data_IF_980704101357
#
_entry.id   IF_980704101357
#
_cell.length_a   1.000
_cell.length_b   1.000
_cell.length_c   1.000
_cell.angle_alpha   90.00
_cell.angle_beta   90.00
_cell.angle_gamma   90.00
#
_symmetry.space_group_name_H-M   'P 1'
#
loop_
_entity.id
_entity.type
_entity.pdbx_description
1 polymer ?
#
# COMPACT_ATOMS: atom_id res chain seq x y z
N UNK A 1 -29.17 53.50 31.67
CA UNK A 1 -29.04 52.81 31.77
C UNK A 1 -29.05 51.16 31.75
N UNK A 2 -27.87 51.07 30.91
CA UNK A 2 -26.98 49.78 30.50
C UNK A 2 -27.15 48.65 31.04
N UNK A 3 -27.79 47.46 30.65
CA UNK A 3 -27.22 46.08 31.49
C UNK A 3 -26.75 45.15 30.59
N UNK A 4 -25.21 44.90 30.91
CA UNK A 4 -24.26 44.60 30.26
C UNK A 4 -24.68 42.78 30.53
N UNK A 5 -24.51 41.96 29.94
CA UNK A 5 -25.09 40.53 29.45
C UNK A 5 -23.52 39.96 29.87
N UNK A 6 -22.86 38.42 31.01
CA UNK A 6 -22.25 38.29 31.15
C UNK A 6 -21.53 37.30 30.12
N UNK A 7 -20.50 37.09 29.87
CA UNK A 7 -19.73 36.06 29.05
C UNK A 7 -19.70 34.69 29.52
N UNK A 8 -20.35 33.79 29.03
CA UNK A 8 -20.06 32.41 29.04
C UNK A 8 -18.15 31.98 28.92
N UNK A 9 -17.94 32.23 29.54
CA UNK A 9 -16.16 31.23 29.37
C UNK A 9 -16.04 29.97 29.42
N UNK A 10 -16.60 28.98 28.56
CA UNK A 10 -17.13 27.66 28.87
C UNK A 10 -14.79 27.60 28.25
N UNK A 11 -14.40 27.16 29.26
CA UNK A 11 -12.85 26.78 28.73
C UNK A 11 -12.85 24.83 28.48
N UNK A 12 -13.56 24.52 27.21
CA UNK A 12 -13.21 23.22 26.97
C UNK A 12 -11.66 22.81 27.54
N UNK A 13 -11.78 21.46 28.38
CA UNK A 13 -10.60 21.11 29.28
C UNK A 13 -10.04 20.29 28.14
N UNK A 14 -9.32 20.22 27.54
CA UNK A 14 -8.38 19.40 26.66
C UNK A 14 -7.82 18.23 27.70
N UNK A 15 -8.55 17.31 27.38
CA UNK A 15 -7.81 16.01 27.88
C UNK A 15 -6.65 16.04 27.44
N UNK A 16 -5.29 15.75 28.32
CA UNK A 16 -4.01 15.81 27.63
C UNK A 16 -4.32 14.39 26.65
N UNK A 17 -3.65 13.80 26.02
CA UNK A 17 -3.56 12.77 24.95
C UNK A 17 -2.15 12.26 25.30
N UNK A 18 -2.79 10.85 25.63
CA UNK A 18 -1.63 10.11 26.23
C UNK A 18 -0.76 10.01 25.25
N UNK A 19 0.42 10.62 25.81
CA UNK A 19 2.03 10.29 25.44
C UNK A 19 2.22 9.11 25.78
N UNK A 20 1.75 7.66 25.05
CA UNK A 20 2.04 6.95 25.01
C UNK A 20 3.43 6.50 23.69
N UNK A 21 4.79 7.10 24.00
CA UNK A 21 5.74 7.07 23.32
C UNK A 21 5.56 5.85 22.82
N UNK A 22 5.31 5.17 21.87
CA UNK A 22 5.69 3.50 21.39
C UNK A 22 6.44 3.37 20.55
N UNK A 23 7.58 2.79 20.83
CA UNK A 23 8.92 2.22 21.20
C UNK A 23 9.09 2.15 19.37
N UNK A 24 8.87 2.55 18.89
CA UNK A 24 9.10 1.98 16.85
C UNK A 24 10.03 1.14 16.73
N UNK A 25 11.20 1.06 17.71
CA UNK A 25 12.11 0.23 16.75
C UNK A 25 11.82 -1.17 17.74
N UNK A 26 10.64 -1.76 18.78
CA UNK A 26 10.86 -2.83 19.52
C UNK A 26 10.77 -4.05 18.30
N UNK A 27 11.55 -4.92 18.54
CA UNK A 27 11.72 -6.60 18.12
C UNK A 27 10.85 -7.11 17.17
N UNK A 28 9.50 -7.12 16.69
CA UNK A 28 9.50 -7.95 15.71
C UNK A 28 9.23 -7.30 14.69
N UNK A 29 9.70 -5.89 14.14
CA UNK A 29 10.24 -5.67 12.83
C UNK A 29 11.57 -5.48 12.66
N UNK A 30 12.08 -7.07 11.88
CA UNK A 30 13.81 -6.45 12.40
C UNK A 30 13.94 -6.60 10.30
N UNK A 31 14.86 -5.82 10.06
CA UNK A 31 14.76 -5.16 8.93
C UNK A 31 16.35 -5.82 8.20
N UNK A 32 16.55 -6.93 7.25
CA UNK A 32 17.38 -7.56 6.98
C UNK A 32 17.27 -7.83 5.22
N UNK A 33 18.70 -8.38 4.92
CA UNK A 33 18.95 -7.74 3.53
C UNK A 33 19.09 -9.25 2.87
N UNK A 34 18.50 -10.09 1.76
CA UNK A 34 18.67 -11.24 1.21
C UNK A 34 19.03 -10.71 -0.72
N UNK A 35 19.96 -11.71 -1.12
CA UNK A 35 20.11 -11.68 -2.59
C UNK A 35 18.71 -12.25 -3.24
N UNK A 36 17.84 -11.96 -4.15
CA UNK A 36 16.92 -12.58 -4.65
C UNK A 36 16.76 -12.26 -6.56
N UNK A 37 16.92 -12.83 -7.18
CA UNK A 37 17.43 -13.08 -8.30
C UNK A 37 18.32 -11.98 -8.61
N UNK A 38 19.58 -11.96 -7.95
CA UNK A 38 20.55 -11.30 -8.12
C UNK A 38 20.65 -10.08 -7.72
N UNK A 39 19.75 -9.67 -6.87
CA UNK A 39 19.79 -8.27 -6.39
C UNK A 39 19.47 -8.29 -4.85
N UNK A 40 20.19 -7.38 -4.07
CA UNK A 40 20.24 -7.13 -2.80
C UNK A 40 18.78 -6.55 -2.25
N UNK A 41 17.91 -6.84 -1.61
CA UNK A 41 16.64 -6.68 -1.23
C UNK A 41 16.76 -6.16 -0.14
N UNK A 42 16.18 -5.04 0.38
CA UNK A 42 15.65 -5.13 1.88
C UNK A 42 14.30 -5.98 2.22
N UNK A 43 14.28 -6.83 3.16
CA UNK A 43 12.68 -6.93 4.13
C UNK A 43 12.89 -7.19 5.63
N UNK A 44 11.73 -7.68 6.11
CA UNK A 44 11.59 -7.85 7.19
C UNK A 44 10.54 -9.13 7.09
N UNK A 45 10.54 -9.79 8.10
CA UNK A 45 10.34 -11.22 8.38
C UNK A 45 9.57 -11.34 9.91
N UNK A 46 7.91 -11.47 10.01
CA UNK A 46 7.46 -11.83 11.20
C UNK A 46 8.16 -12.88 11.81
N UNK A 47 8.33 -13.21 13.03
CA UNK A 47 8.73 -14.41 13.94
C UNK A 47 7.64 -15.56 14.17
N UNK A 48 7.96 -16.88 14.10
CA UNK A 48 6.94 -17.34 14.36
C UNK A 48 6.66 -17.27 15.70
N UNK A 49 4.64 -17.12 15.83
CA UNK A 49 4.26 -17.11 17.12
C UNK A 49 4.16 -18.19 17.38
N UNK A 50 4.48 -18.24 19.14
CA UNK A 50 4.32 -19.64 20.23
C UNK A 50 3.02 -20.31 19.65
N UNK A 51 2.11 -19.51 19.27
CA UNK A 51 0.87 -20.26 18.66
C UNK A 51 0.91 -20.52 17.56
N UNK A 52 1.77 -20.35 16.47
CA UNK A 52 1.59 -20.89 15.59
C UNK A 52 3.09 -22.35 15.39
N UNK A 53 2.88 -23.10 14.97
CA UNK A 53 4.17 -24.42 14.78
C UNK A 53 4.96 -23.81 13.54
N UNK A 54 6.18 -23.99 14.26
CA UNK A 54 7.11 -23.99 13.14
C UNK A 54 7.19 -24.91 11.41
N UNK A 55 6.35 -23.97 10.79
CA UNK A 55 6.69 -24.75 9.23
C UNK A 55 5.67 -26.09 8.78
N UNK A 56 4.46 -26.11 9.75
CA UNK A 56 3.00 -26.90 9.21
C UNK A 56 3.07 -26.39 7.83
N UNK A 57 2.71 -27.28 6.58
CA UNK A 57 2.41 -27.17 5.65
C UNK A 57 0.58 -26.93 5.37
N UNK A 58 0.57 -25.74 4.87
CA UNK A 58 -1.00 -25.00 4.97
C UNK A 58 -0.78 -23.42 6.10
N UNK A 59 -0.02 -23.16 6.55
CA UNK A 59 0.11 -21.78 7.47
C UNK A 59 0.13 -20.77 6.35
N UNK A 60 -0.97 -19.90 6.82
CA UNK A 60 -1.33 -18.80 5.86
C UNK A 60 -0.12 -17.62 5.85
N UNK A 61 0.54 -17.25 4.75
CA UNK A 61 1.38 -16.70 4.69
C UNK A 61 1.32 -15.66 3.96
N UNK A 62 1.72 -14.05 3.57
CA UNK A 62 1.58 -13.03 3.24
C UNK A 62 3.06 -12.33 2.83
N UNK A 63 2.62 -12.08 1.35
CA UNK A 63 4.25 -11.08 0.58
C UNK A 63 3.72 -9.70 0.99
N UNK A 64 3.88 -8.48 1.36
CA UNK A 64 3.98 -7.26 1.20
C UNK A 64 5.04 -6.27 0.86
N UNK A 65 4.33 -5.48 0.00
CA UNK A 65 5.13 -4.86 -0.83
C UNK A 65 5.45 -3.37 -0.56
N UNK A 66 6.31 -3.04 -0.33
CA UNK A 66 6.66 -1.45 0.05
C UNK A 66 6.13 -0.89 -0.68
N UNK A 67 5.15 1.05 -0.27
CA UNK A 67 4.68 1.77 -1.46
C UNK A 67 5.83 2.57 -1.66
N UNK A 68 5.34 3.48 -2.29
CA UNK A 68 6.48 4.83 -2.96
C UNK A 68 5.70 6.09 -2.57
N UNK A 69 6.64 7.11 -2.04
CA UNK A 69 8.07 6.87 -1.84
C UNK A 69 8.39 6.58 -0.34
N UNK A 70 7.65 5.75 0.06
CA UNK A 70 7.81 5.52 1.11
C UNK A 70 8.96 4.38 1.64
N UNK A 71 8.57 3.36 2.26
CA UNK A 71 9.81 1.70 2.39
C UNK A 71 8.57 0.59 3.04
N UNK A 72 9.42 -0.59 3.24
CA UNK A 72 8.18 -1.32 4.00
C UNK A 72 7.85 -1.07 5.52
N UNK A 73 8.99 0.01 6.11
CA UNK A 73 8.72 0.68 7.42
C UNK A 73 6.93 0.97 7.16
N UNK A 74 6.18 1.40 6.04
CA UNK A 74 4.92 1.86 6.54
C UNK A 74 4.06 0.71 6.37
N UNK A 75 4.45 -0.76 6.84
CA UNK A 75 3.70 -1.88 7.50
C UNK A 75 3.69 -1.85 8.98
N UNK A 76 4.76 -0.94 9.71
CA UNK A 76 4.88 -1.30 10.50
C UNK A 76 3.41 -0.82 12.01
N UNK A 77 3.09 0.17 11.75
CA UNK A 77 1.29 0.11 12.21
C UNK A 77 0.61 -1.00 11.94
N UNK A 78 0.59 -1.92 10.94
CA UNK A 78 -0.29 -2.88 10.48
C UNK A 78 0.61 -3.97 10.99
N UNK A 79 1.65 -4.33 11.28
CA UNK A 79 2.56 -5.33 11.34
C UNK A 79 1.94 -6.48 12.19
N UNK A 80 1.94 -6.27 13.58
CA UNK A 80 1.68 -6.78 14.92
C UNK A 80 -0.04 -7.65 14.13
N UNK A 81 -1.02 -7.00 13.99
CA UNK A 81 -2.26 -7.24 14.06
C UNK A 81 -2.39 -8.55 12.83
N UNK A 82 -1.76 -7.70 11.98
CA UNK A 82 -1.11 -8.91 10.12
C UNK A 82 -0.63 -10.49 11.09
N UNK A 83 0.50 -10.45 11.37
CA UNK A 83 1.01 -11.35 12.01
C UNK A 83 0.81 -12.32 12.58
N UNK A 84 -0.49 -11.95 13.75
CA UNK A 84 -1.49 -12.83 14.54
C UNK A 84 -2.07 -13.76 13.48
N UNK A 85 -1.90 -13.51 12.13
CA UNK A 85 -3.13 -14.43 11.06
C UNK A 85 -2.27 -14.71 10.26
N UNK A 86 -1.04 -14.60 9.82
CA UNK A 86 -0.64 -15.46 8.71
C UNK A 86 1.23 -14.98 9.07
N UNK A 87 2.00 -15.58 8.14
CA UNK A 87 3.86 -15.51 8.75
C UNK A 87 3.76 -14.52 7.01
N UNK A 88 4.30 -13.28 7.95
CA UNK A 88 4.89 -11.92 6.97
C UNK A 88 6.14 -11.67 6.70
N UNK A 89 6.08 -11.55 5.26
CA UNK A 89 7.38 -11.03 4.69
C UNK A 89 6.98 -10.04 4.10
N UNK A 90 7.59 -8.69 4.37
CA UNK A 90 7.64 -7.15 3.86
C UNK A 90 8.72 -6.95 3.02
N UNK A 91 8.86 -6.62 1.71
CA UNK A 91 10.25 -6.36 1.13
C UNK A 91 10.22 -4.68 0.73
N UNK A 92 11.02 -3.99 0.36
CA UNK A 92 11.13 -3.06 -0.53
C UNK A 92 11.12 -3.90 -1.99
N UNK A 93 10.64 -3.12 -2.83
CA UNK A 93 10.63 -3.73 -4.19
C UNK A 93 11.98 -2.96 -4.63
N UNK A 94 12.98 -3.83 -5.58
CA UNK A 94 13.59 -3.48 -6.58
C UNK A 94 13.72 -1.86 -7.11
N UNK A 95 14.70 -0.83 -7.05
CA UNK A 95 14.57 0.86 -7.24
C UNK A 95 13.51 1.71 -6.12
N UNK A 96 12.77 1.03 -4.87
CA UNK A 96 12.80 1.66 -4.07
C UNK A 96 13.00 1.28 -2.53
N UNK A 97 13.06 1.87 -1.45
CA UNK A 97 13.35 1.73 -0.37
C UNK A 97 14.44 1.86 -0.54
N UNK A 98 15.11 0.45 0.67
CA UNK A 98 16.53 0.45 0.29
C UNK A 98 17.02 -0.76 -0.39
N UNK A 99 16.31 -1.36 -1.20
CA UNK A 99 16.72 -2.16 -2.43
C UNK A 99 17.73 -1.77 -3.31
N UNK A 100 18.32 -2.71 -3.78
CA UNK A 100 19.27 -2.58 -5.17
C UNK A 100 18.25 -2.61 -6.37
N UNK A 101 18.28 -1.23 -6.76
CA UNK A 101 17.68 -1.40 -8.35
C UNK A 101 18.07 -1.99 -9.28
N UNK A 102 17.63 -2.32 -10.29
CA UNK A 102 17.49 -2.75 -11.72
C UNK A 102 16.78 -1.96 -12.56
N UNK A 103 16.85 -1.33 -13.53
CA UNK A 103 16.51 -0.55 -14.54
C UNK A 103 15.46 -1.51 -15.68
N UNK A 104 15.73 -2.25 -15.79
CA UNK A 104 14.71 -3.41 -16.22
C UNK A 104 13.44 -3.78 -15.91
N UNK A 105 13.52 -3.65 -14.04
CA UNK A 105 12.58 -3.83 -13.43
C UNK A 105 11.60 -2.78 -12.95
N UNK A 106 11.75 -1.35 -13.81
CA UNK A 106 11.25 -0.24 -13.01
C UNK A 106 9.62 -0.45 -14.13
N UNK A 107 9.09 -1.07 -14.02
CA UNK A 107 7.57 -0.92 -14.65
C UNK A 107 6.63 -1.97 -13.64
N UNK A 108 5.29 -1.85 -13.76
CA UNK A 108 4.42 -2.47 -13.59
C UNK A 108 4.41 -4.05 -13.73
N UNK A 109 4.34 -3.88 -15.19
CA UNK A 109 4.51 -5.35 -15.75
C UNK A 109 5.92 -6.30 -15.97
N UNK A 110 7.25 -5.13 -15.82
CA UNK A 110 8.17 -6.36 -15.79
C UNK A 110 8.84 -6.26 -13.87
N UNK A 111 8.17 -5.81 -12.80
CA UNK A 111 8.05 -5.73 -11.54
C UNK A 111 7.15 -6.89 -11.27
N UNK A 112 5.88 -7.64 -11.96
CA UNK A 112 5.17 -8.66 -11.86
C UNK A 112 6.11 -10.22 -11.64
N UNK A 113 6.74 -10.16 -12.51
CA UNK A 113 7.66 -11.01 -12.24
C UNK A 113 9.00 -11.42 -11.36
N UNK A 114 9.21 -10.48 -10.48
CA UNK A 114 10.07 -10.17 -9.40
C UNK A 114 9.46 -10.39 -8.24
N UNK A 115 8.39 -10.09 -8.40
CA UNK A 115 7.21 -9.99 -7.33
C UNK A 115 6.92 -12.30 -7.09
N UNK A 116 6.87 -12.73 -7.74
CA UNK A 116 7.07 -14.10 -8.22
C UNK A 116 8.10 -14.94 -7.64
N UNK A 117 8.98 -14.24 -8.05
CA UNK A 117 10.54 -14.59 -7.54
C UNK A 117 11.15 -14.66 -6.16
N UNK A 118 10.51 -13.18 -5.64
CA UNK A 118 10.49 -13.07 -3.89
C UNK A 118 9.42 -13.49 -3.34
N UNK A 119 8.21 -14.69 -3.95
CA UNK A 119 7.51 -15.09 -3.13
C UNK A 119 8.08 -16.64 -3.44
N UNK A 120 8.77 -17.09 -4.73
CA UNK A 120 9.44 -18.55 -4.33
C UNK A 120 11.06 -18.47 -3.53
N UNK A 121 11.44 -17.22 -3.57
CA UNK A 121 12.90 -17.06 -2.78
C UNK A 121 12.39 -16.85 -1.06
N UNK A 122 11.39 -16.36 -0.71
CA UNK A 122 10.70 -17.01 0.71
C UNK A 122 10.21 -17.60 1.39
N UNK A 123 9.74 -18.86 0.22
CA UNK A 123 9.21 -20.43 0.37
C UNK A 123 7.83 -20.05 0.32
N UNK A 124 7.23 -18.70 0.03
CA UNK A 124 5.71 -18.72 0.10
C UNK A 124 4.64 -19.38 -0.53
N UNK A 125 3.75 -20.09 -0.38
CA UNK A 125 3.07 -21.08 -1.03
C UNK A 125 1.78 -20.44 -1.25
N UNK A 126 1.39 -19.85 -2.08
CA UNK A 126 0.48 -19.30 -2.45
C UNK A 126 -0.19 -18.29 -1.28
N UNK A 127 0.81 -17.40 -1.11
CA UNK A 127 0.88 -16.35 -0.54
C UNK A 127 -0.83 -14.98 -0.86
N UNK A 128 -1.12 -14.46 0.04
CA UNK A 128 -2.01 -13.51 0.63
C UNK A 128 -0.39 -12.60 -0.39
N UNK A 129 -0.99 -11.48 -0.44
CA UNK A 129 -0.37 -10.33 -1.51
C UNK A 129 -0.87 -8.94 -1.21
N UNK A 130 -0.10 -8.62 -0.15
CA UNK A 130 -0.60 -6.85 0.32
C UNK A 130 0.39 -5.78 -0.77
N UNK A 131 -0.42 -5.40 -1.42
CA UNK A 131 0.56 -4.28 -2.38
C UNK A 131 -0.27 -3.11 -2.73
N UNK A 132 -0.13 -1.80 -1.61
CA UNK A 132 -1.07 -0.44 -1.58
C UNK A 132 0.03 0.26 -2.66
N UNK A 133 -0.36 0.91 -3.23
CA UNK A 133 0.13 2.56 -4.18
C UNK A 133 0.97 1.76 -5.27
N UNK A 134 2.13 1.60 -5.42
CA UNK A 134 3.02 1.45 -6.90
C UNK A 134 2.95 0.01 -6.72
N UNK A 135 3.08 -0.94 -5.52
CA UNK A 135 2.76 -2.41 -5.62
C UNK A 135 1.57 -3.06 -6.05
N UNK A 136 0.36 -1.89 -6.15
CA UNK A 136 -0.97 -2.42 -7.06
C UNK A 136 -1.28 -2.89 -8.41
N UNK A 137 -0.57 -2.12 -9.30
CA UNK A 137 -0.64 -2.17 -10.87
C UNK A 137 0.32 -3.76 -11.02
N UNK A 138 1.54 -3.74 -10.08
CA UNK A 138 2.64 -5.11 -10.50
C UNK A 138 1.97 -6.07 -9.60
N UNK A 139 1.38 -6.09 -8.58
CA UNK A 139 0.42 -7.22 -8.02
C UNK A 139 -0.90 -7.67 -8.45
N UNK A 140 -1.33 -6.58 -9.72
CA UNK A 140 -2.72 -7.13 -10.96
C UNK A 140 -2.08 -7.95 -11.98
N UNK A 141 -0.52 -7.06 -12.33
CA UNK A 141 0.08 -8.00 -13.56
C UNK A 141 0.66 -9.90 -13.03
N UNK A 142 1.02 -9.55 -11.92
CA UNK A 142 1.27 -10.99 -11.35
C UNK A 142 0.22 -11.87 -11.36
N UNK A 143 -1.44 -11.49 -10.95
CA UNK A 143 -2.37 -12.35 -10.49
C UNK A 143 -2.78 -12.42 -11.86
N UNK A 144 -2.54 -11.70 -13.15
CA UNK A 144 -3.11 -11.86 -14.50
C UNK A 144 -2.19 -12.85 -15.01
N UNK A 145 -0.58 -12.89 -15.04
CA UNK A 145 0.36 -13.69 -15.85
C UNK A 145 0.37 -14.93 -15.26
N UNK A 146 0.42 -15.34 -13.74
CA UNK A 146 0.58 -16.56 -13.24
C UNK A 146 -0.70 -16.66 -12.37
N UNK A 147 -1.41 -17.00 -12.69
CA UNK A 147 -3.18 -17.68 -12.46
C UNK A 147 -2.60 -18.43 -11.27
N UNK A 148 -3.07 -18.37 -10.29
CA UNK A 148 -3.51 -19.74 -8.82
C UNK A 148 -1.80 -19.60 -8.26
N UNK A 149 -0.78 -18.86 -8.69
CA UNK A 149 0.34 -18.05 -8.01
C UNK A 149 0.12 -17.93 -6.48
N UNK A 150 -0.77 -17.10 -6.49
CA UNK A 150 -1.41 -15.55 -5.01
C UNK A 150 -2.95 -16.10 -4.73
N UNK A 151 -2.78 -16.33 -3.62
CA UNK A 151 -4.43 -16.81 -2.81
C UNK A 151 -5.37 -15.76 -2.88
N UNK A 152 -4.76 -14.26 -2.62
CA UNK A 152 -5.66 -13.63 -2.66
C UNK A 152 -4.70 -12.09 -3.12
N UNK A 153 -5.24 -10.85 -3.28
CA UNK A 153 -4.83 -9.64 -3.16
C UNK A 153 -5.83 -8.49 -2.20
N UNK A 154 -4.54 -7.96 -1.89
CA UNK A 154 -5.16 -6.57 -1.02
C UNK A 154 -4.30 -5.40 -1.94
N UNK A 155 -4.61 -4.71 -2.81
CA UNK A 155 -4.65 -3.42 -3.36
C UNK A 155 -5.44 -2.00 -3.04
N UNK A 156 -4.84 -1.31 -3.22
CA UNK A 156 -5.48 0.41 -3.40
C UNK A 156 -4.56 1.28 -3.14
N UNK A 157 -4.94 2.45 -3.44
CA UNK A 157 -4.31 3.75 -3.51
C UNK A 157 -3.57 4.07 -5.01
N UNK A 158 -3.29 2.65 -5.77
CA UNK A 158 -2.40 2.36 -6.75
C UNK A 158 -3.21 2.85 -7.89
N UNK A 159 -2.60 3.14 -9.13
CA UNK A 159 -3.04 3.66 -10.51
C UNK A 159 -3.45 2.41 -11.31
N UNK A 160 -4.68 2.92 -11.76
CA UNK A 160 -5.67 1.96 -12.76
C UNK A 160 -5.63 2.56 -14.36
N UNK A 161 -5.45 4.19 -14.09
CA UNK A 161 -5.79 4.59 -15.83
C UNK A 161 -4.76 6.07 -15.39
N UNK A 162 -3.61 6.34 -15.79
CA UNK A 162 -3.62 7.58 -16.44
C UNK A 162 -4.25 9.04 -16.31
N UNK A 163 -5.39 8.99 -16.86
CA UNK A 163 -6.16 9.91 -16.92
C UNK A 163 -6.77 10.31 -15.62
N UNK A 164 -6.82 9.18 -14.50
CA UNK A 164 -7.92 8.83 -13.51
C UNK A 164 -6.81 9.59 -12.32
N UNK A 165 -5.29 10.01 -12.75
CA UNK A 165 -4.30 10.25 -11.89
C UNK A 165 -4.30 11.63 -11.17
N UNK A 166 -4.06 12.09 -10.14
CA UNK A 166 -4.35 13.46 -9.47
C UNK A 166 -3.22 14.29 -10.34
N UNK A 167 -3.08 15.31 -10.22
CA UNK A 167 -2.04 16.13 -10.14
C UNK A 167 -1.07 16.22 -8.71
N UNK A 168 0.21 15.90 -8.32
CA UNK A 168 1.38 16.26 -9.37
C UNK A 168 1.88 15.09 -9.86
N UNK A 169 1.01 13.85 -9.48
CA UNK A 169 1.54 12.65 -9.95
C UNK A 169 1.86 12.41 -11.34
N UNK A 170 0.21 12.98 -12.33
CA UNK A 170 -0.08 13.17 -13.40
C UNK A 170 1.15 13.62 -14.21
N UNK A 171 1.32 15.04 -13.49
CA UNK A 171 2.11 16.21 -13.93
C UNK A 171 3.69 15.36 -14.26
N UNK A 172 4.20 14.59 -13.32
CA UNK A 172 5.99 13.82 -13.19
C UNK A 172 5.85 12.63 -14.28
N UNK A 173 4.34 12.15 -14.72
CA UNK A 173 4.48 10.89 -15.67
C UNK A 173 4.62 11.66 -17.23
N UNK A 174 4.19 13.25 -17.14
CA UNK A 174 3.60 13.66 -18.57
C UNK A 174 5.38 14.46 -18.55
N UNK A 175 5.58 14.93 -17.75
CA UNK A 175 7.26 15.80 -17.70
C UNK A 175 7.96 14.86 -19.13
N UNK A 176 8.47 16.17 -19.60
CA UNK A 176 9.52 15.96 -20.98
C UNK A 176 10.66 14.93 -20.27
N UNK A 177 11.33 15.22 -18.88
CA UNK A 177 12.26 14.86 -18.42
C UNK A 177 12.45 14.56 -17.18
N UNK A 178 13.25 13.99 -16.08
CA UNK A 178 13.33 14.06 -14.61
C UNK A 178 14.08 14.87 -14.00
N UNK A 179 14.69 16.23 -15.22
CA UNK A 179 15.85 17.43 -14.46
C UNK A 179 14.87 18.20 -12.98
N UNK A 180 13.78 18.53 -13.18
CA UNK A 180 13.22 19.24 -12.18
C UNK A 180 13.54 17.99 -11.06
N UNK A 181 12.58 17.06 -10.83
CA UNK A 181 12.63 15.83 -9.71
C UNK A 181 14.31 15.76 -9.56
N UNK A 182 15.52 15.66 -10.50
CA UNK A 182 16.76 15.57 -10.09
C UNK A 182 16.89 16.53 -8.78
N UNK A 183 17.06 17.65 -9.11
CA UNK A 183 17.08 19.72 -9.22
C UNK A 183 16.30 19.36 -7.68
N UNK A 184 15.16 18.61 -7.35
CA UNK A 184 14.47 19.14 -5.97
C UNK A 184 15.24 18.28 -4.59
N UNK A 185 14.80 18.77 -3.63
CA UNK A 185 14.85 18.20 -2.40
C UNK A 185 13.94 17.15 -2.43
N UNK A 186 14.69 16.00 -2.01
CA UNK A 186 13.86 14.71 -1.81
C UNK A 186 12.95 14.73 -0.51
N UNK A 187 13.43 15.85 0.03
CA UNK A 187 12.94 15.82 1.47
C UNK A 187 11.79 16.53 1.52
N UNK A 188 11.80 17.73 0.98
CA UNK A 188 10.52 18.57 0.55
C UNK A 188 9.67 17.48 -0.26
N UNK A 189 9.80 16.82 -1.33
CA UNK A 189 8.91 16.17 -2.42
C UNK A 189 8.13 15.17 -1.70
N UNK A 190 8.85 14.12 -0.57
CA UNK A 190 8.23 12.94 0.49
C UNK A 190 7.76 13.98 1.33
N UNK A 191 7.96 14.92 2.39
CA UNK A 191 7.69 15.93 3.23
C UNK A 191 6.05 16.00 2.39
N UNK A 192 5.91 16.72 1.43
CA UNK A 192 4.56 17.33 0.87
C UNK A 192 3.90 15.85 0.48
N UNK A 193 4.00 14.82 -0.14
CA UNK A 193 3.61 13.50 -0.08
C UNK A 193 2.60 13.00 1.23
N UNK A 194 3.53 12.90 2.29
CA UNK A 194 3.31 12.61 3.57
C UNK A 194 2.08 13.06 4.16
N UNK A 195 2.40 14.51 4.05
CA UNK A 195 1.16 15.57 4.44
C UNK A 195 0.00 15.48 4.35
N UNK A 196 -0.43 14.95 2.98
CA UNK A 196 -1.36 14.22 2.81
C UNK A 196 -2.34 13.23 3.51
N UNK A 197 -2.03 12.92 4.57
CA UNK A 197 -2.33 12.25 5.63
C UNK A 197 -3.47 13.33 6.57
N UNK A 198 -4.61 12.23 6.51
CA UNK A 198 -5.47 13.28 7.49
C UNK A 198 -5.75 13.05 9.15
N UNK A 199 -5.36 11.64 9.85
CA UNK A 199 -5.30 11.53 11.05
C UNK A 199 -4.26 10.94 11.89
N UNK A 200 -2.90 10.54 10.70
CA UNK A 200 -1.63 10.25 11.40
C UNK A 200 -0.28 11.37 11.09
N UNK A 201 0.66 11.37 11.81
CA UNK A 201 1.55 11.71 11.20
C UNK A 201 2.97 10.75 11.15
N UNK A 202 3.59 10.55 10.08
CA UNK A 202 4.67 9.79 9.88
C UNK A 202 5.41 9.98 11.42
N UNK A 203 6.62 8.78 12.49
CA UNK A 203 7.16 8.93 13.39
C UNK A 203 8.86 9.20 12.46
N UNK A 204 9.52 10.51 13.58
CA UNK A 204 10.58 10.77 12.79
C UNK A 204 11.54 9.35 12.80
N UNK A 205 11.47 7.90 13.25
CA UNK A 205 12.62 7.21 12.57
C UNK A 205 12.07 6.80 11.63
N UNK A 206 10.98 6.87 11.00
CA UNK A 206 10.31 6.03 9.80
C UNK A 206 10.50 7.11 9.06
N UNK A 207 10.37 8.55 9.12
CA UNK A 207 10.20 9.24 7.61
C UNK A 207 12.12 9.54 7.53
N UNK A 208 13.36 9.41 8.64
CA UNK A 208 14.21 9.33 9.01
C UNK A 208 15.16 8.18 7.43
N UNK A 209 13.86 7.12 7.90
CA UNK A 209 14.20 6.03 6.78
C UNK A 209 13.66 6.02 5.43
N UNK A 210 12.44 6.85 5.58
CA UNK A 210 11.83 6.82 4.03
C UNK A 210 13.15 8.04 3.34
N UNK A 211 13.34 9.03 3.90
CA UNK A 211 14.43 10.43 3.08
C UNK A 211 16.08 9.18 3.08
N UNK A 212 15.90 8.58 3.87
CA UNK A 212 17.45 7.93 3.64
C UNK A 212 17.49 6.99 2.58
N UNK A 213 16.29 6.14 1.94
CA UNK A 213 16.02 5.57 0.71
C UNK A 213 15.96 5.87 -0.20
N UNK A 214 15.31 7.76 -0.46
CA UNK A 214 15.58 7.90 -1.56
C UNK A 214 16.44 9.45 -1.93
N UNK A 215 17.59 9.37 -1.07
CA UNK A 215 18.87 10.19 -0.75
C UNK A 215 19.69 9.66 -2.43
N UNK A 216 20.28 11.24 -2.77
CA UNK A 216 21.11 11.92 -4.27
C UNK A 216 19.90 11.52 -5.70
N UNK A 217 20.10 10.46 -6.35
CA UNK A 217 19.32 10.25 -7.67
C UNK A 217 18.37 9.49 -7.24
N UNK A 218 18.65 8.30 -6.37
CA UNK A 218 17.34 7.40 -6.15
C UNK A 218 15.86 7.57 -6.33
N UNK A 219 15.52 8.56 -5.74
CA UNK A 219 14.08 9.37 -6.23
C UNK A 219 13.57 9.36 -7.87
N UNK A 220 14.51 10.26 -8.31
CA UNK A 220 14.30 10.29 -9.91
C UNK A 220 14.47 9.17 -10.23
N UNK A 221 15.53 8.15 -10.31
CA UNK A 221 15.78 6.99 -10.40
C UNK A 221 14.02 6.23 -10.60
N UNK A 222 13.50 6.19 -9.48
CA UNK A 222 12.59 5.26 -8.64
C UNK A 222 10.97 5.72 -9.93
N UNK A 223 11.21 7.01 -9.87
CA UNK A 223 9.74 8.15 -10.98
C UNK A 223 9.85 7.14 -12.16
N UNK A 224 11.05 6.68 -12.52
CA UNK A 224 10.96 6.10 -13.71
C UNK A 224 9.87 4.92 -13.98
N UNK A 225 9.41 4.29 -13.03
CA UNK A 225 8.32 2.94 -12.94
C UNK A 225 6.75 3.41 -13.21
N UNK A 226 6.51 4.87 -12.35
CA UNK A 226 5.31 5.91 -12.61
C UNK A 226 5.40 6.40 -14.06
N UNK A 227 6.63 6.16 -14.67
CA UNK A 227 6.48 6.82 -16.10
C UNK A 227 6.55 6.04 -16.92
N UNK A 228 6.13 4.65 -16.48
CA UNK A 228 5.88 3.56 -17.35
C UNK A 228 4.47 3.54 -17.54
N UNK A 229 3.84 3.90 -16.91
CA UNK A 229 2.47 4.01 -16.68
C UNK A 229 1.51 3.77 -17.64
N UNK A 230 2.18 5.09 -18.91
CA UNK A 230 1.03 5.38 -19.95
C UNK A 230 1.26 3.74 -21.54
N UNK A 231 2.09 3.06 -20.87
CA UNK A 231 2.57 1.89 -21.77
C UNK A 231 1.88 0.78 -21.18
N UNK A 232 2.15 0.68 -19.94
CA UNK A 232 1.75 -0.42 -18.57
C UNK A 232 -0.17 -0.30 -18.71
N UNK A 233 -0.72 0.60 -18.06
CA UNK A 233 -2.09 0.40 -17.32
C UNK A 233 -2.83 0.81 -18.84
N UNK A 234 -2.74 0.77 -20.22
CA UNK A 234 -3.81 0.25 -21.08
C UNK A 234 -3.55 -1.61 -21.34
N UNK A 235 -2.41 -1.98 -20.96
CA UNK A 235 -2.24 -3.00 -21.30
C UNK A 235 -3.25 -4.23 -19.84
N UNK A 236 -3.08 -3.85 -18.35
CA UNK A 236 -3.27 -4.00 -17.52
C UNK A 236 -4.90 -4.11 -17.42
N UNK A 237 -5.20 -2.49 -18.14
CA UNK A 237 -7.07 -2.56 -17.92
C UNK A 237 -7.84 -3.97 -19.10
N UNK A 238 -6.99 -4.17 -20.40
CA UNK A 238 -7.47 -5.54 -21.06
C UNK A 238 -7.32 -6.84 -20.32
N UNK A 239 -6.54 -6.75 -19.32
CA UNK A 239 -6.23 -7.86 -18.17
C UNK A 239 -7.10 -8.13 -17.26
N UNK A 240 -7.75 -6.78 -16.31
CA UNK A 240 -8.53 -6.65 -15.06
C UNK A 240 -9.46 -7.81 -15.22
N UNK A 241 -10.52 -7.85 -16.52
CA UNK A 241 -11.37 -8.73 -16.54
C UNK A 241 -10.98 -10.60 -16.38
N UNK A 242 -9.76 -10.87 -16.47
CA UNK A 242 -9.42 -12.07 -16.60
C UNK A 242 -8.63 -12.44 -15.01
N UNK A 243 -8.41 -11.77 -14.62
CA UNK A 243 -7.80 -12.13 -13.02
C UNK A 243 -8.96 -12.93 -12.15
N UNK A 244 -8.80 -14.22 -11.67
CA UNK A 244 -9.60 -14.70 -10.83
C UNK A 244 -9.14 -14.85 -9.78
N UNK A 245 -7.90 -14.41 -9.46
CA UNK A 245 -7.49 -14.63 -8.05
C UNK A 245 -8.24 -13.45 -6.99
N UNK A 246 -9.20 -13.09 -6.23
CA UNK A 246 -9.63 -12.73 -5.10
C UNK A 246 -8.92 -11.40 -4.91
N UNK A 247 -9.78 -10.13 -4.94
CA UNK A 247 -8.87 -9.08 -4.68
C UNK A 247 -9.81 -8.15 -4.23
N UNK A 248 -9.18 -7.39 -3.02
CA UNK A 248 -9.88 -6.63 -2.14
C UNK A 248 -8.85 -5.26 -2.32
N UNK A 249 -10.01 -4.34 -2.50
CA UNK A 249 -9.44 -2.80 -2.92
C UNK A 249 -10.11 -2.30 -1.89
N UNK A 250 -8.72 -1.29 -1.05
CA UNK A 250 -8.77 -0.35 0.01
C UNK A 250 -8.70 0.74 -0.51
N UNK A 251 -9.29 2.21 -0.77
CA UNK A 251 -8.71 3.30 -1.20
C UNK A 251 -9.76 4.51 -0.38
N UNK A 252 -8.45 5.50 0.37
CA UNK A 252 -9.06 7.06 0.83
C UNK A 252 -9.97 7.43 0.27
N UNK A 253 -10.94 7.39 0.81
CA UNK A 253 -12.44 8.76 0.34
C UNK A 253 -11.36 10.03 -0.46
N UNK A 254 -10.36 10.39 0.20
CA UNK A 254 -9.57 11.66 0.37
C UNK A 254 -8.14 11.62 -0.52
N UNK A 255 -8.09 10.91 -0.83
CA UNK A 255 -6.75 10.58 -2.02
C UNK A 255 -6.56 11.21 -3.21
N UNK A 256 -5.87 12.20 -3.10
CA UNK A 256 -5.82 13.20 -4.38
C UNK A 256 -4.63 13.16 -5.23
N UNK A 257 -3.89 12.07 -5.15
CA UNK A 257 -3.01 11.42 -5.90
C UNK A 257 -3.29 10.47 -6.80
N UNK A 258 -3.79 9.52 -6.25
CA UNK A 258 -4.68 8.81 -6.59
C UNK A 258 -5.86 8.26 -6.59
N UNK A 259 -7.12 9.53 -7.27
CA UNK A 259 -8.72 9.81 -6.69
C UNK A 259 -9.26 8.27 -6.73
N UNK A 260 -10.11 8.21 -6.04
CA UNK A 260 -10.87 7.05 -5.87
C UNK A 260 -11.63 6.31 -6.97
N UNK A 261 -11.76 7.27 -8.41
CA UNK A 261 -11.63 6.96 -9.22
C UNK A 261 -10.94 5.94 -9.82
N UNK A 262 -9.82 5.51 -9.70
CA UNK A 262 -8.67 4.22 -10.10
C UNK A 262 -9.29 3.17 -9.36
N UNK A 263 -9.88 3.22 -8.05
CA UNK A 263 -10.45 2.05 -7.49
C UNK A 263 -11.49 1.62 -7.88
N UNK A 264 -12.45 2.26 -8.54
CA UNK A 264 -14.06 2.22 -8.87
C UNK A 264 -13.70 1.67 -10.14
N UNK A 265 -12.57 2.08 -10.96
CA UNK A 265 -12.56 1.26 -12.77
C UNK A 265 -11.65 0.21 -12.29
N UNK A 266 -10.90 -0.14 -10.91
CA UNK A 266 -10.60 -1.98 -10.93
C UNK A 266 -11.74 -2.56 -10.64
N UNK A 267 -12.43 -1.80 -9.42
CA UNK A 267 -13.75 -2.98 -9.37
C UNK A 267 -14.74 -2.80 -10.14
N UNK A 268 -14.98 -2.28 -11.13
CA UNK A 268 -16.10 -2.07 -12.25
C UNK A 268 -15.29 -3.65 -13.28
N UNK A 269 -14.20 -3.75 -13.24
CA UNK A 269 -13.66 -4.48 -14.21
C UNK A 269 -13.04 -6.17 -13.47
N UNK A 270 -12.84 -5.93 -12.16
CA UNK A 270 -12.33 -7.62 -11.64
C UNK A 270 -13.64 -8.44 -11.34
N UNK A 271 -13.36 -9.59 -11.94
CA UNK A 271 -14.81 -10.40 -11.72
C UNK A 271 -14.82 -11.23 -9.84
N UNK A 272 -13.72 -10.63 -9.58
CA UNK A 272 -13.78 -11.47 -8.19
C UNK A 272 -13.04 -10.14 -7.26
N UNK A 273 -14.08 -9.50 -6.67
CA UNK A 273 -13.11 -8.24 -6.15
C UNK A 273 -14.73 -7.69 -5.04
N UNK A 274 -13.85 -6.71 -4.16
CA UNK A 274 -14.00 -6.33 -3.13
C UNK A 274 -14.14 -4.66 -2.60
N UNK A 275 -14.47 -3.92 -2.85
CA UNK A 275 -14.04 -2.24 -2.75
C UNK A 275 -14.59 -1.58 -1.28
N UNK A 276 -13.74 -1.33 -0.48
CA UNK A 276 -14.06 -0.69 1.16
C UNK A 276 -13.12 0.45 0.74
N UNK A 277 -13.91 1.75 0.89
CA UNK A 277 -13.26 3.56 1.13
C UNK A 277 -13.07 3.43 2.72
N UNK A 278 -12.10 3.96 3.15
CA UNK A 278 -11.92 4.11 4.54
C UNK A 278 -11.72 6.05 4.39
N UNK A 279 -11.84 6.37 5.47
CA UNK A 279 -12.18 8.13 5.67
C UNK A 279 -10.37 8.11 5.97
N UNK A 280 -9.94 8.03 4.98
CA UNK A 280 -8.47 8.27 5.47
C UNK A 280 -8.26 9.00 3.52
N UNK A 281 -6.73 9.73 3.66
CA UNK A 281 -5.77 10.28 2.52
C UNK A 281 -5.25 9.12 1.76
N UNK A 282 -4.55 9.31 0.70
CA UNK A 282 -3.38 8.15 0.15
C UNK A 282 -3.20 7.26 0.65
N UNK A 283 -2.48 7.41 1.85
CA UNK A 283 -1.44 6.49 2.58
C UNK A 283 -3.05 5.65 3.66
N UNK A 284 -3.70 4.94 3.29
CA UNK A 284 -4.54 4.38 3.84
C UNK A 284 -4.07 2.88 4.94
N UNK A 285 -2.47 2.70 4.63
CA UNK A 285 -1.82 1.69 5.85
C UNK A 285 -1.15 2.42 6.87
N UNK A 286 -1.27 3.73 6.71
CA UNK A 286 -0.72 4.46 7.88
C UNK A 286 -1.56 5.44 8.56
N UNK A 287 -2.69 5.77 7.20
CA UNK A 287 -3.76 7.05 8.18
C UNK A 287 -4.79 6.64 8.69
N UNK A 288 -5.04 5.06 8.79
CA UNK A 288 -5.88 4.55 8.76
C UNK A 288 -5.74 2.89 9.18
N UNK A 289 -4.44 2.98 10.09
CA UNK A 289 -3.87 1.65 9.96
C UNK A 289 -4.80 0.32 10.40
N UNK A 290 -5.65 0.85 11.81
CA UNK A 290 -6.61 0.01 12.50
C UNK A 290 -7.62 -0.72 11.20
N UNK A 291 -8.19 0.00 11.05
CA UNK A 291 -9.46 -0.21 9.83
C UNK A 291 -8.86 -0.56 8.94
N UNK A 292 -7.65 -0.69 8.43
CA UNK A 292 -7.28 -1.24 6.98
C UNK A 292 -6.73 -2.57 7.47
N UNK A 293 -5.94 -2.66 8.35
CA UNK A 293 -5.66 -4.03 9.69
C UNK A 293 -6.78 -5.00 9.01
N UNK A 294 -7.76 -4.50 10.01
CA UNK A 294 -9.44 -5.27 10.29
C UNK A 294 -9.62 -5.88 8.93
N UNK A 295 -9.82 -4.78 8.04
CA UNK A 295 -10.49 -5.51 6.72
C UNK A 295 -9.10 -5.97 5.96
N UNK A 296 -7.35 -6.10 5.77
CA UNK A 296 -7.00 -7.29 5.86
C UNK A 296 -6.84 -8.76 6.48
N UNK A 297 -6.85 -8.41 7.90
CA UNK A 297 -7.21 -9.68 8.29
C UNK A 297 -8.48 -10.78 7.81
N UNK A 298 -9.78 -9.57 8.02
CA UNK A 298 -11.19 -10.51 7.52
C UNK A 298 -11.39 -11.18 6.40
N UNK A 299 -10.08 -10.30 5.09
CA UNK A 299 -10.20 -10.75 4.20
C UNK A 299 -9.53 -12.23 3.68
N UNK A 300 -8.54 -11.77 4.74
CA UNK A 300 -7.67 -13.39 4.61
C UNK A 300 -8.13 -14.45 4.91
N UNK A 301 -9.31 -14.10 6.24
CA UNK A 301 -10.17 -15.28 6.63
C UNK A 301 -11.39 -16.06 5.96
N UNK A 302 -11.76 -15.05 5.27
CA UNK A 302 -12.88 -14.92 4.54
C UNK A 302 -12.49 -16.19 3.37
N UNK A 303 -11.60 -15.68 2.29
CA UNK A 303 -10.47 -16.47 1.84
C UNK A 303 -10.27 -18.14 1.67
N UNK A 304 -9.84 -18.00 3.03
CA UNK A 304 -9.56 -19.40 3.62
C UNK A 304 -10.38 -20.32 3.56
N UNK A 305 -11.72 -20.00 3.58
CA UNK A 305 -12.58 -20.77 3.90
C UNK A 305 -13.77 -20.75 3.08
N UNK A 306 -13.53 -20.86 1.74
CA UNK A 306 -14.65 -20.87 0.83
C UNK A 306 -14.31 -20.89 -0.72
N UNK A 307 -14.35 -21.74 -1.33
CA UNK A 307 -14.32 -21.88 -3.42
C UNK A 307 -15.70 -20.80 -3.49
N UNK A 308 -16.72 -20.89 -3.26
CA UNK A 308 -18.11 -20.55 -3.34
C UNK A 308 -18.65 -19.48 -2.61
N UNK A 309 -18.91 -18.20 -3.55
CA UNK A 309 -19.94 -17.19 -2.76
C UNK A 309 -19.19 -15.80 -2.48
N UNK A 310 -18.61 -15.26 -3.33
CA UNK A 310 -18.21 -13.97 -3.11
C UNK A 310 -19.22 -13.48 -4.36
N UNK A 311 -20.49 -13.62 -4.32
CA UNK A 311 -21.26 -12.33 -5.19
C UNK A 311 -21.65 -11.00 -4.50
N UNK A 312 -21.35 -9.93 -4.96
CA UNK A 312 -22.15 -8.98 -4.88
C UNK A 312 -22.75 -8.40 -3.80
N UNK A 313 -22.48 -7.36 -2.71
CA UNK A 313 -23.35 -6.39 -2.38
C UNK A 313 -23.05 -5.30 -2.31
N UNK A 314 -22.88 -4.28 -3.34
CA UNK A 314 -22.91 -2.90 -3.35
C UNK A 314 -23.79 -2.03 -3.00
N UNK A 315 -23.73 -1.85 -1.38
CA UNK A 315 -25.08 -1.17 -0.78
C UNK A 315 -24.63 0.44 -1.60
N UNK A 316 -26.04 0.99 -2.23
CA UNK A 316 -26.30 1.98 -2.71
C UNK A 316 -25.96 3.04 -1.64
N UNK A 317 -25.30 4.24 -1.34
CA UNK A 317 -25.42 5.44 -0.51
C UNK A 317 -26.73 5.69 -0.78
N UNK A 318 -27.87 5.25 0.27
CA UNK A 318 -28.92 6.66 0.45
C UNK A 318 -29.15 7.82 0.30
N UNK A 319 -29.11 8.34 -0.80
CA UNK A 319 -29.34 10.17 -0.99
C UNK A 319 -30.70 10.07 -0.11
N UNK A 320 -30.92 10.71 1.02
CA UNK A 320 -31.81 11.17 1.85
C UNK A 320 -32.19 13.00 0.98
N UNK A 321 -33.24 12.28 0.06
CA UNK A 321 -34.25 13.24 -0.57
C UNK A 321 -35.04 13.99 1.09
N UNK A 322 -34.79 15.00 1.47
CA UNK A 322 -35.93 16.15 2.85
C UNK A 322 -36.28 17.07 1.92
N UNK A 323 -37.56 17.52 1.53
CA UNK A 323 -38.67 18.10 1.36
C UNK A 323 -38.17 20.13 1.71
#
# INVERSE_FOLDING_TARGET
MNAALPADNRKESRRPRSNTVTTWLNAPFRMQFRVIDGLTVRFAQSQPTQSQPTQSKGQECALLLSPWPESLLAFEPVWSPLAEHARLVAIDLPGFGRSQHRDALLSPQAMSEFIVAAADAFELEHPHLVAPGTGTPAALFAAARYPGRLRSLVVGSGAAAVPLLGSPLRDWIEAPDLEAIRRADPQQLIGAALASMKRSETPEPVLADYLASYQGNRLAASMRYVRAYPADLPVLARLLPQIRTPVRIIAGAYDTTVPLANAVFMAERLPRNRLDILDAGHFTWEDAADEYAVLVTSWWSGTSGSSADIAGHATPCRRSSTP
#
